data_IF_281412714116
#
_entry.id   IF_281412714116
#
_cell.length_a   1.000
_cell.length_b   1.000
_cell.length_c   1.000
_cell.angle_alpha   90.00
_cell.angle_beta   90.00
_cell.angle_gamma   90.00
#
_symmetry.space_group_name_H-M   'P 1'
#
loop_
_entity.id
_entity.type
_entity.pdbx_description
1 polymer ?
#
# COMPACT_ATOMS: atom_id res chain seq x y z
N UNK A 1 -17.26 37.81 -7.05
CA UNK A 1 -17.10 37.23 -8.16
C UNK A 1 -15.69 37.46 -9.06
N UNK A 2 -14.30 37.97 -8.42
CA UNK A 2 -13.31 38.15 -8.77
C UNK A 2 -12.61 36.86 -8.56
N UNK A 3 -12.52 36.47 -7.28
CA UNK A 3 -12.16 35.22 -7.13
C UNK A 3 -12.43 33.54 -8.00
N UNK A 4 -13.49 33.60 -8.08
CA UNK A 4 -14.37 32.72 -9.23
C UNK A 4 -13.55 32.71 -10.66
N UNK A 5 -13.62 33.86 -11.09
CA UNK A 5 -12.96 33.88 -12.08
C UNK A 5 -11.57 34.32 -12.50
N UNK A 6 -10.60 34.02 -11.09
CA UNK A 6 -9.44 33.82 -11.07
C UNK A 6 -9.17 32.30 -11.12
N UNK A 7 -10.05 31.62 -10.34
CA UNK A 7 -9.83 30.09 -10.72
C UNK A 7 -9.80 29.26 -12.04
N UNK A 8 -11.14 29.44 -12.32
CA UNK A 8 -11.43 29.35 -14.03
C UNK A 8 -10.29 29.93 -14.83
N UNK A 9 -9.88 31.18 -14.69
CA UNK A 9 -8.37 31.08 -15.33
C UNK A 9 -7.38 30.48 -15.47
N UNK A 10 -7.19 30.20 -13.77
CA UNK A 10 -5.81 28.92 -13.87
C UNK A 10 -6.18 27.72 -14.26
N UNK A 11 -7.66 26.59 -14.05
CA UNK A 11 -8.17 26.01 -14.35
C UNK A 11 -7.85 26.24 -16.06
N UNK A 12 -8.09 26.79 -16.88
CA UNK A 12 -7.88 27.22 -18.04
C UNK A 12 -6.95 26.72 -18.63
N UNK A 13 -5.87 27.75 -17.70
CA UNK A 13 -4.71 27.51 -17.85
C UNK A 13 -3.59 26.00 -17.95
N UNK A 14 -4.39 25.18 -17.45
CA UNK A 14 -4.09 23.80 -16.77
C UNK A 14 -4.81 22.95 -17.96
N UNK A 15 -5.68 23.26 -18.27
CA UNK A 15 -6.49 22.65 -19.85
C UNK A 15 -5.74 22.82 -20.71
N UNK A 16 -5.06 24.31 -21.19
CA UNK A 16 -3.95 24.40 -22.18
C UNK A 16 -2.84 24.17 -21.95
N UNK A 17 -2.39 23.48 -20.64
CA UNK A 17 -0.71 22.88 -20.75
C UNK A 17 -0.52 21.51 -21.30
N UNK A 18 -1.39 21.36 -20.07
CA UNK A 18 -1.59 19.57 -20.12
C UNK A 18 -1.42 18.56 -21.09
N UNK A 19 -2.25 19.40 -22.61
CA UNK A 19 -2.20 18.37 -23.52
C UNK A 19 -1.02 18.43 -24.63
N UNK A 20 -0.03 20.10 -24.16
CA UNK A 20 0.95 20.29 -25.01
C UNK A 20 1.97 19.29 -24.23
N UNK A 21 2.25 19.21 -22.72
CA UNK A 21 3.01 17.80 -21.76
C UNK A 21 2.74 16.61 -22.77
N UNK A 22 1.37 15.96 -22.67
CA UNK A 22 1.43 14.67 -22.92
C UNK A 22 1.82 14.90 -24.87
N UNK A 23 1.86 16.16 -25.76
CA UNK A 23 2.06 15.91 -26.98
C UNK A 23 3.38 16.00 -27.09
N UNK A 24 4.71 16.28 -26.35
CA UNK A 24 5.52 16.64 -25.84
C UNK A 24 6.40 14.90 -25.61
N UNK A 25 5.79 14.68 -24.43
CA UNK A 25 6.18 13.01 -23.91
C UNK A 25 5.78 12.69 -25.34
N UNK A 26 4.35 12.24 -26.55
CA UNK A 26 4.27 11.48 -27.19
C UNK A 26 5.76 11.43 -28.84
N UNK A 27 5.87 12.75 -28.85
CA UNK A 27 6.68 13.17 -29.60
C UNK A 27 8.17 12.82 -29.22
N UNK A 28 8.66 12.78 -27.87
CA UNK A 28 10.21 12.17 -27.48
C UNK A 28 9.66 10.86 -27.19
N UNK A 29 8.51 9.88 -27.36
CA UNK A 29 8.46 8.49 -27.31
C UNK A 29 8.73 7.91 -28.71
N UNK A 30 8.27 8.80 -29.74
CA UNK A 30 8.40 8.70 -31.31
C UNK A 30 9.64 8.53 -31.95
N UNK A 31 10.45 10.10 -31.00
CA UNK A 31 11.93 10.07 -31.79
C UNK A 31 12.85 8.85 -31.28
N UNK A 32 12.33 8.85 -30.01
CA UNK A 32 13.03 7.45 -29.68
C UNK A 32 12.79 6.37 -30.50
N UNK A 33 11.23 6.24 -30.27
CA UNK A 33 11.41 4.65 -31.19
C UNK A 33 12.29 4.64 -32.48
N UNK A 34 11.98 5.92 -33.58
CA UNK A 34 12.36 6.38 -34.69
C UNK A 34 14.22 6.18 -34.92
N UNK A 35 14.97 6.44 -34.03
CA UNK A 35 16.28 6.29 -33.43
C UNK A 35 16.46 4.83 -33.16
N UNK A 36 15.62 4.43 -32.48
CA UNK A 36 16.28 2.52 -31.73
C UNK A 36 15.55 2.04 -33.31
N UNK A 37 14.84 1.85 -34.20
CA UNK A 37 14.55 1.65 -35.51
C UNK A 37 15.83 1.70 -36.68
N UNK A 38 15.89 2.89 -36.91
CA UNK A 38 16.96 2.98 -37.63
C UNK A 38 18.24 2.81 -37.18
N UNK A 39 18.95 2.57 -35.84
CA UNK A 39 20.05 1.83 -35.32
C UNK A 39 19.88 0.39 -35.44
N UNK A 40 18.86 -0.07 -35.57
CA UNK A 40 18.38 -1.75 -35.98
C UNK A 40 18.45 -1.56 -37.61
N UNK A 41 17.86 -0.86 -38.03
CA UNK A 41 18.48 -1.10 -39.77
C UNK A 41 19.41 -0.71 -40.36
N UNK A 42 20.40 0.00 -39.96
CA UNK A 42 21.73 0.49 -39.86
C UNK A 42 22.57 -0.68 -39.21
N UNK A 43 22.30 -1.75 -38.95
CA UNK A 43 23.34 -2.75 -37.61
C UNK A 43 23.63 -3.62 -39.02
N UNK A 44 25.20 -3.24 -39.52
CA UNK A 44 25.46 -4.28 -40.74
C UNK A 44 26.56 -5.60 -40.14
N UNK A 45 26.43 -5.83 -38.45
CA UNK A 45 27.21 -6.65 -37.91
C UNK A 45 26.66 -8.69 -38.49
N UNK A 46 28.13 -8.76 -38.65
CA UNK A 46 28.19 -10.48 -38.83
C UNK A 46 27.62 -11.33 -37.67
N UNK A 47 27.15 -12.46 -38.50
CA UNK A 47 26.81 -13.63 -37.57
C UNK A 47 27.57 -14.13 -36.39
N UNK A 48 27.20 -14.55 -35.36
CA UNK A 48 27.89 -15.05 -34.28
C UNK A 48 28.79 -16.11 -34.51
N UNK A 49 30.10 -15.80 -34.57
CA UNK A 49 31.46 -17.38 -34.85
C UNK A 49 31.11 -18.22 -33.62
N UNK A 50 31.22 -19.57 -34.18
CA UNK A 50 31.10 -20.75 -33.69
C UNK A 50 32.27 -20.83 -32.60
N UNK A 51 32.20 -21.12 -31.16
CA UNK A 51 33.45 -22.01 -30.66
C UNK A 51 34.13 -22.86 -31.25
N UNK A 52 35.36 -23.33 -31.04
CA UNK A 52 36.35 -23.10 -29.76
C UNK A 52 37.38 -23.13 -30.43
N UNK A 53 38.53 -22.38 -29.69
CA UNK A 53 39.76 -22.63 -29.37
C UNK A 53 40.74 -22.05 -28.07
N UNK A 54 40.73 -22.26 -27.08
CA UNK A 54 41.91 -21.91 -25.86
C UNK A 54 42.35 -20.94 -25.47
N UNK A 55 42.22 -19.66 -26.35
CA UNK A 55 42.78 -18.22 -25.62
C UNK A 55 41.99 -16.68 -25.90
N UNK A 56 41.62 -16.74 -24.52
CA UNK A 56 40.93 -15.23 -24.61
C UNK A 56 42.46 -14.56 -25.32
N UNK A 57 41.91 -13.53 -26.29
CA UNK A 57 42.74 -12.44 -26.97
C UNK A 57 41.73 -11.24 -26.57
N UNK A 58 41.79 -10.49 -25.66
CA UNK A 58 41.11 -9.00 -25.78
C UNK A 58 41.25 -8.33 -26.90
N UNK A 59 39.82 -8.23 -27.54
CA UNK A 59 40.28 -7.51 -28.74
C UNK A 59 39.71 -6.10 -27.86
N UNK A 60 40.70 -4.65 -28.23
CA UNK A 60 40.73 -3.61 -27.48
C UNK A 60 39.22 -2.80 -28.51
N UNK A 61 38.53 -2.73 -27.89
CA UNK A 61 37.47 -1.68 -28.32
C UNK A 61 38.40 -0.24 -28.23
N UNK A 62 38.55 0.70 -28.92
CA UNK A 62 38.07 2.10 -28.38
C UNK A 62 37.56 2.48 -27.49
N UNK A 63 38.03 3.24 -26.79
CA UNK A 63 37.63 3.62 -25.60
C UNK A 63 37.02 4.80 -25.32
N UNK A 64 36.21 5.41 -26.22
CA UNK A 64 35.20 6.92 -26.39
C UNK A 64 35.38 7.50 -24.61
N UNK A 65 35.65 8.67 -24.87
CA UNK A 65 35.80 8.66 -23.26
C UNK A 65 33.95 9.61 -22.88
N UNK A 66 33.47 9.24 -21.87
CA UNK A 66 32.12 9.42 -21.77
C UNK A 66 31.75 11.10 -21.29
N UNK A 67 31.14 11.68 -22.03
CA UNK A 67 30.62 12.84 -21.41
C UNK A 67 29.99 12.76 -20.15
N UNK A 68 30.61 13.91 -18.78
CA UNK A 68 30.86 14.11 -17.79
C UNK A 68 29.45 14.81 -17.63
N UNK A 69 28.10 13.78 -16.58
CA UNK A 69 27.12 13.94 -16.16
C UNK A 69 26.73 12.88 -15.44
N UNK A 70 26.73 12.57 -14.40
CA UNK A 70 26.33 11.89 -13.18
C UNK A 70 25.52 10.67 -13.44
N UNK A 71 26.35 9.37 -13.17
CA UNK A 71 26.47 7.98 -13.17
C UNK A 71 24.70 8.00 -12.33
N UNK A 72 23.79 7.37 -12.67
CA UNK A 72 23.22 6.39 -12.05
C UNK A 72 23.27 4.86 -12.29
N UNK A 73 23.57 3.61 -11.86
CA UNK A 73 23.46 2.22 -12.05
C UNK A 73 22.19 1.35 -12.30
N UNK A 74 22.08 1.43 -14.04
CA UNK A 74 21.68 0.39 -14.87
C UNK A 74 20.37 -0.34 -14.65
N UNK A 75 19.04 -0.19 -15.54
CA UNK A 75 18.03 -1.48 -15.25
C UNK A 75 18.76 -2.35 -16.21
N UNK A 76 18.74 -3.34 -15.94
CA UNK A 76 18.80 -4.52 -17.03
C UNK A 76 16.86 -5.18 -16.99
N UNK A 77 16.64 -5.03 -18.14
CA UNK A 77 15.48 -6.27 -18.63
C UNK A 77 14.29 -6.36 -18.05
N UNK A 78 13.32 -6.13 -19.33
CA UNK A 78 12.21 -6.73 -19.85
C UNK A 78 11.24 -6.84 -18.20
N UNK A 79 9.77 -6.28 -18.81
CA UNK A 79 9.29 -6.09 -17.61
C UNK A 79 8.21 -7.39 -17.61
N UNK A 80 8.62 -7.89 -16.64
CA UNK A 80 8.01 -9.97 -16.50
C UNK A 80 6.38 -10.04 -15.76
N UNK A 81 5.86 -10.72 -15.62
CA UNK A 81 5.07 -10.89 -14.96
C UNK A 81 5.00 -10.18 -13.52
N UNK A 82 4.01 -9.55 -13.04
CA UNK A 82 4.81 -8.40 -11.72
C UNK A 82 5.61 -9.34 -10.90
N UNK A 83 6.94 -9.18 -10.87
CA UNK A 83 7.86 -10.12 -10.01
C UNK A 83 7.25 -10.03 -8.34
N UNK A 84 7.20 -11.28 -7.60
CA UNK A 84 7.00 -11.10 -6.52
C UNK A 84 7.87 -11.68 -5.46
N UNK A 85 8.57 -10.54 -4.07
CA UNK A 85 9.52 -11.01 -3.68
C UNK A 85 9.07 -12.28 -3.07
N UNK A 86 10.22 -12.95 -2.45
CA UNK A 86 10.07 -13.84 -1.25
C UNK A 86 8.91 -13.85 -0.31
N UNK A 87 8.36 -14.85 0.09
CA UNK A 87 7.46 -14.53 1.24
C UNK A 87 7.91 -14.58 2.70
N UNK A 88 7.46 -13.33 3.23
CA UNK A 88 8.05 -13.26 4.29
C UNK A 88 7.24 -12.97 5.50
N UNK A 89 7.51 -14.08 6.59
CA UNK A 89 6.44 -14.73 7.61
C UNK A 89 6.76 -13.57 9.01
N UNK A 90 5.87 -12.43 8.83
CA UNK A 90 6.19 -11.38 9.97
C UNK A 90 5.87 -11.92 11.29
N UNK A 91 6.45 -11.72 12.31
CA UNK A 91 5.85 -12.28 13.79
C UNK A 91 4.47 -11.86 14.29
N UNK A 92 3.83 -13.04 14.84
CA UNK A 92 2.72 -13.22 14.75
C UNK A 92 2.20 -11.92 15.93
N UNK A 93 0.87 -11.78 15.37
CA UNK A 93 0.48 -10.80 16.59
C UNK A 93 -0.35 -11.31 17.39
N UNK A 94 -0.92 -10.85 18.59
CA UNK A 94 -1.94 -11.25 19.41
C UNK A 94 -2.72 -10.34 19.91
N UNK A 95 -3.90 -10.55 20.64
CA UNK A 95 -4.41 -9.54 22.00
C UNK A 95 -4.20 -9.44 22.97
N UNK A 96 -3.81 -8.06 23.65
CA UNK A 96 -3.25 -8.20 24.89
C UNK A 96 -4.43 -8.94 26.22
N UNK A 97 -3.39 -9.45 26.93
CA UNK A 97 -4.49 -10.19 28.05
C UNK A 97 -5.48 -9.46 28.22
N UNK A 98 -5.51 -7.78 28.28
CA UNK A 98 -6.24 -7.06 29.01
C UNK A 98 -7.74 -6.75 28.08
N UNK A 99 -7.59 -7.12 27.07
CA UNK A 99 -8.21 -7.14 25.92
C UNK A 99 -9.18 -8.24 25.80
N UNK A 100 -8.12 -9.43 25.92
CA UNK A 100 -8.87 -10.91 26.37
C UNK A 100 -10.12 -11.44 28.11
N UNK A 101 -9.23 -10.49 28.82
CA UNK A 101 -9.85 -10.26 29.72
C UNK A 101 -11.38 -9.43 29.62
N UNK A 102 -11.98 -8.28 29.45
CA UNK A 102 -12.36 -7.83 29.21
C UNK A 102 -13.83 -8.47 28.39
N UNK A 103 -13.35 -9.17 27.59
CA UNK A 103 -14.16 -9.34 26.09
C UNK A 103 -14.11 -11.22 26.61
N UNK A 104 -13.84 -11.94 27.76
CA UNK A 104 -14.26 -12.92 28.23
C UNK A 104 -15.52 -13.45 27.74
N UNK A 105 -16.75 -13.13 27.88
CA UNK A 105 -18.21 -13.52 27.32
C UNK A 105 -18.35 -13.40 25.97
N UNK A 106 -17.26 -12.53 24.95
CA UNK A 106 -17.29 -13.01 23.61
C UNK A 106 -16.16 -13.18 22.73
N UNK A 107 -15.21 -14.18 23.53
CA UNK A 107 -13.75 -14.47 23.25
C UNK A 107 -13.95 -14.99 22.14
N UNK A 108 -14.56 -15.59 21.61
CA UNK A 108 -15.05 -16.05 20.51
C UNK A 108 -15.34 -15.23 18.89
N UNK A 109 -16.00 -14.50 18.91
CA UNK A 109 -16.08 -12.71 18.49
C UNK A 109 -14.90 -12.18 18.38
N UNK A 110 -13.68 -12.00 19.19
CA UNK A 110 -13.20 -11.49 19.30
C UNK A 110 -11.44 -11.90 18.25
N UNK A 111 -11.40 -13.44 18.27
CA UNK A 111 -10.87 -13.82 18.09
C UNK A 111 -11.11 -13.79 16.21
N UNK A 112 -12.29 -14.21 15.86
CA UNK A 112 -12.71 -14.00 14.63
C UNK A 112 -12.45 -13.02 13.77
N UNK A 113 -12.92 -11.57 15.00
CA UNK A 113 -12.93 -10.07 14.30
C UNK A 113 -11.09 -10.01 14.10
N UNK A 114 -10.44 -10.30 15.22
CA UNK A 114 -8.93 -10.66 14.84
C UNK A 114 -8.42 -10.83 13.72
N UNK A 115 -8.65 -12.25 13.71
CA UNK A 115 -7.87 -12.96 12.37
C UNK A 115 -8.41 -12.02 10.75
N UNK A 116 -10.05 -11.97 11.12
CA UNK A 116 -10.57 -11.10 9.56
C UNK A 116 -9.55 -9.97 9.73
N UNK A 117 -9.48 -8.54 10.33
CA UNK A 117 -9.11 -7.48 10.61
C UNK A 117 -7.06 -7.86 9.88
N UNK A 118 -6.73 -9.20 10.72
CA UNK A 118 -4.95 -9.28 10.60
C UNK A 118 -5.05 -9.93 8.85
N UNK A 119 -6.13 -10.73 8.42
CA UNK A 119 -6.09 -11.14 6.85
C UNK A 119 -6.18 -9.90 5.59
N UNK A 120 -6.77 -8.70 6.44
CA UNK A 120 -7.13 -8.02 5.48
C UNK A 120 -5.94 -6.82 4.98
N UNK A 121 -5.15 -6.81 6.48
CA UNK A 121 -3.62 -6.22 6.07
C UNK A 121 -3.06 -6.67 5.68
N UNK A 122 -2.59 -8.08 5.71
CA UNK A 122 -2.01 -8.79 5.08
C UNK A 122 -2.28 -8.51 3.16
N UNK A 123 -3.48 -8.37 3.16
CA UNK A 123 -3.96 -8.60 1.68
C UNK A 123 -3.82 -6.96 1.35
N UNK A 124 -4.15 -6.11 1.62
CA UNK A 124 -3.43 -4.80 1.54
C UNK A 124 -2.43 -4.66 1.10
N UNK A 125 -1.26 -4.96 2.16
CA UNK A 125 0.35 -5.62 1.68
C UNK A 125 0.19 -5.72 0.63
N UNK A 126 0.30 -6.92 0.14
CA UNK A 126 0.09 -7.72 -1.12
C UNK A 126 -0.55 -7.23 -2.19
N UNK A 127 -1.15 -6.52 -2.11
CA UNK A 127 -1.48 -5.08 -3.13
C UNK A 127 -0.51 -4.33 -3.77
N UNK A 128 0.10 -3.88 -2.96
CA UNK A 128 1.16 -2.43 -3.22
C UNK A 128 2.34 -3.34 -3.71
N UNK A 129 3.37 -2.86 -4.74
CA UNK A 129 4.40 -2.88 -5.51
C UNK A 129 5.21 -2.71 -3.46
N UNK A 130 6.52 -3.30 -4.05
CA UNK A 130 7.97 -2.67 -3.30
C UNK A 130 7.98 -1.30 -2.95
N UNK A 131 8.05 -0.36 -4.65
CA UNK A 131 8.38 0.86 -4.91
C UNK A 131 7.03 1.82 -4.00
N UNK A 132 5.52 1.51 -4.09
CA UNK A 132 4.50 1.91 -2.91
C UNK A 132 4.93 1.70 -1.67
N UNK A 133 5.26 0.69 -1.43
CA UNK A 133 5.50 0.36 0.11
C UNK A 133 6.50 1.37 0.62
N UNK A 134 7.76 1.46 -0.16
CA UNK A 134 8.90 2.18 0.23
C UNK A 134 8.28 3.76 0.38
N UNK A 135 7.80 3.92 -0.41
CA UNK A 135 7.33 5.46 -0.76
C UNK A 135 6.32 5.88 0.85
N UNK A 136 5.33 4.69 1.08
CA UNK A 136 4.42 4.84 2.43
C UNK A 136 5.08 5.13 3.34
N UNK A 137 5.78 4.11 3.95
CA UNK A 137 6.57 4.29 4.94
C UNK A 137 7.80 5.52 4.86
N UNK A 138 8.36 6.13 4.12
CA UNK A 138 9.15 7.23 4.04
C UNK A 138 7.93 8.48 4.58
N UNK A 139 7.38 8.67 3.51
CA UNK A 139 5.73 9.67 4.07
C UNK A 139 5.60 9.27 5.35
N UNK A 140 5.22 8.28 5.61
CA UNK A 140 4.96 7.80 7.17
C UNK A 140 6.44 8.32 8.12
N UNK A 141 7.53 7.77 7.86
CA UNK A 141 8.70 8.45 8.57
C UNK A 141 8.69 9.56 8.74
N UNK A 142 8.17 10.70 7.51
CA UNK A 142 8.81 12.10 8.26
C UNK A 142 7.25 13.14 8.15
N UNK A 143 6.04 12.45 7.87
CA UNK A 143 4.88 13.20 8.27
C UNK A 143 3.91 12.66 9.32
N UNK A 144 4.40 11.40 9.67
CA UNK A 144 3.59 10.62 10.01
C UNK A 144 2.26 10.38 9.95
N UNK A 145 0.99 11.15 10.52
CA UNK A 145 -0.97 11.16 9.78
C UNK A 145 -0.83 12.87 9.22
N UNK A 146 0.31 13.59 9.48
CA UNK A 146 -0.33 14.87 9.11
C UNK A 146 -0.79 15.26 7.63
N UNK A 147 -1.83 15.52 7.68
CA UNK A 147 -2.89 15.96 6.46
C UNK A 147 -3.57 14.83 6.29
N UNK A 148 -4.33 13.63 7.17
CA UNK A 148 -4.84 12.44 7.07
C UNK A 148 -6.04 13.01 7.71
N UNK A 149 -6.69 11.28 7.61
CA UNK A 149 -7.92 11.22 8.54
C UNK A 149 -9.14 11.91 7.91
N UNK A 150 -9.55 13.14 7.19
CA UNK A 150 -10.38 13.06 5.78
C UNK A 150 -11.09 11.71 5.55
N UNK A 151 -10.35 10.82 4.44
CA UNK A 151 -10.94 9.69 4.33
C UNK A 151 -11.57 8.74 5.24
N UNK A 152 -10.70 8.72 6.72
CA UNK A 152 -11.70 8.27 7.80
C UNK A 152 -13.11 8.63 8.00
N UNK A 153 -13.14 9.86 7.95
CA UNK A 153 -14.45 10.59 8.84
C UNK A 153 -15.31 10.85 7.49
N UNK A 154 -14.88 11.26 6.30
CA UNK A 154 -15.86 10.94 5.10
C UNK A 154 -16.60 9.47 4.32
N UNK A 155 -15.70 8.54 5.01
CA UNK A 155 -16.47 6.74 4.80
C UNK A 155 -16.99 6.52 5.86
N UNK A 156 -16.75 7.03 7.41
CA UNK A 156 -17.43 6.93 8.52
C UNK A 156 -18.94 7.71 8.33
N UNK A 157 -18.76 8.60 7.75
CA UNK A 157 -20.25 9.82 7.64
C UNK A 157 -21.18 8.88 6.56
N UNK A 158 -20.88 8.32 5.66
CA UNK A 158 -21.15 7.65 4.34
C UNK A 158 -22.13 6.45 5.03
N UNK A 159 -21.31 5.36 5.60
CA UNK A 159 -21.45 4.45 5.84
C UNK A 159 -22.82 4.60 7.18
N UNK A 160 -22.31 5.84 7.98
CA UNK A 160 -23.26 6.13 9.40
C UNK A 160 -24.55 6.60 8.38
N UNK A 161 -24.87 7.18 7.59
CA UNK A 161 -26.17 7.73 6.70
C UNK A 161 -26.40 6.37 5.83
N UNK A 162 -25.99 5.15 5.77
CA UNK A 162 -26.28 3.77 4.84
C UNK A 162 -26.85 3.15 6.06
N UNK A 163 -26.05 3.35 7.01
CA UNK A 163 -26.60 2.06 8.26
C UNK A 163 -27.55 2.31 8.70
N UNK A 164 -27.87 4.19 8.81
CA UNK A 164 -29.33 4.45 9.36
C UNK A 164 -30.25 4.05 8.50
N UNK A 165 -30.03 4.64 6.96
CA UNK A 165 -31.49 4.38 6.25
C UNK A 165 -31.59 3.36 6.21
N UNK A 166 -31.04 2.19 5.62
CA UNK A 166 -31.36 0.91 6.15
C UNK A 166 -32.19 0.04 7.34
N UNK A 167 -31.42 0.73 8.31
CA UNK A 167 -32.25 0.16 10.17
C UNK A 167 -33.46 1.02 10.02
N UNK A 168 -33.74 2.64 9.64
CA UNK A 168 -34.90 3.05 9.19
C UNK A 168 -35.85 2.03 8.57
N UNK A 169 -35.86 1.71 7.17
CA UNK A 169 -36.56 0.95 6.64
C UNK A 169 -36.90 -0.16 7.14
N UNK A 170 -36.18 -0.93 7.77
CA UNK A 170 -35.83 -2.62 8.44
C UNK A 170 -37.08 -1.90 9.65
N UNK A 171 -37.26 -1.16 10.66
CA UNK A 171 -37.86 -0.90 11.83
C UNK A 171 -39.23 -0.61 11.20
N UNK A 172 -39.67 -0.21 9.99
CA UNK A 172 -40.83 0.94 9.08
C UNK A 172 -41.53 -0.09 9.27
N UNK A 173 -41.18 -1.08 8.89
CA UNK A 173 -42.08 -2.84 8.16
C UNK A 173 -42.76 -3.35 9.22
N UNK A 174 -42.54 -2.94 10.37
CA UNK A 174 -43.77 -3.18 11.73
C UNK A 174 -43.68 -2.25 12.77
N UNK A 175 -43.49 -0.17 12.55
CA UNK A 175 -43.38 0.41 13.56
C UNK A 175 -43.86 2.10 12.94
N UNK A 176 -44.41 2.75 13.44
CA UNK A 176 -44.50 3.93 13.04
C UNK A 176 -43.26 4.34 12.94
N UNK A 177 -43.33 5.35 12.17
CA UNK A 177 -41.98 5.89 11.12
C UNK A 177 -41.33 7.12 11.92
N UNK A 178 -41.84 7.55 13.25
CA UNK A 178 -41.27 7.96 14.15
C UNK A 178 -40.92 7.39 15.30
N UNK A 179 -40.87 5.98 15.54
CA UNK A 179 -40.54 4.97 16.20
C UNK A 179 -39.01 4.63 15.52
N UNK A 180 -39.54 4.29 14.36
CA UNK A 180 -38.65 3.69 13.64
C UNK A 180 -37.15 3.97 13.28
N UNK A 181 -37.46 5.96 13.27
CA UNK A 181 -36.12 6.65 12.98
C UNK A 181 -35.16 6.72 14.18
N UNK A 182 -36.59 6.99 15.27
CA UNK A 182 -35.79 6.82 16.61
C UNK A 182 -34.94 5.78 17.20
N UNK A 183 -35.24 4.47 16.89
CA UNK A 183 -34.78 3.04 16.89
C UNK A 183 -33.10 3.31 15.94
N UNK A 184 -33.69 3.30 14.86
CA UNK A 184 -32.54 3.33 13.98
C UNK A 184 -31.29 4.43 14.18
N UNK A 185 -31.73 5.63 14.49
CA UNK A 185 -30.65 6.67 15.43
C UNK A 185 -29.88 5.94 16.83
N UNK A 186 -30.65 5.59 17.64
CA UNK A 186 -29.93 4.50 18.36
C UNK A 186 -28.98 3.51 17.95
N UNK A 187 -29.64 2.72 17.15
CA UNK A 187 -29.11 1.26 17.05
C UNK A 187 -27.71 1.91 15.86
N UNK A 188 -28.04 3.19 15.11
CA UNK A 188 -26.36 3.26 13.99
C UNK A 188 -25.55 4.12 14.92
N UNK A 189 -26.06 4.88 16.30
CA UNK A 189 -25.05 5.24 17.18
C UNK A 189 -24.40 4.21 18.27
N UNK A 190 -24.82 3.40 18.72
CA UNK A 190 -24.39 2.12 19.26
C UNK A 190 -23.64 1.33 18.14
N UNK A 191 -23.56 0.77 17.36
CA UNK A 191 -22.87 0.43 16.18
C UNK A 191 -21.97 1.02 15.42
N UNK A 192 -21.87 2.19 15.21
CA UNK A 192 -20.54 3.11 14.99
C UNK A 192 -19.43 3.24 15.87
N UNK A 193 -20.45 3.23 17.60
CA UNK A 193 -19.69 3.58 18.72
C UNK A 193 -18.77 2.52 18.87
N UNK A 194 -18.62 1.10 17.96
CA UNK A 194 -17.86 -0.17 18.08
C UNK A 194 -16.99 -0.62 16.84
N UNK A 195 -17.09 0.50 15.64
CA UNK A 195 -16.35 0.57 15.00
C UNK A 195 -15.48 1.45 14.56
N UNK A 196 -14.31 1.06 13.72
CA UNK A 196 -13.47 1.99 12.95
C UNK A 196 -13.82 2.11 11.78
N UNK A 197 -13.16 2.86 10.83
CA UNK A 197 -12.73 3.39 9.52
C UNK A 197 -11.23 2.91 9.27
N UNK A 198 -10.88 1.54 8.87
CA UNK A 198 -9.87 0.82 8.66
C UNK A 198 -9.32 1.13 7.71
N UNK A 199 -7.69 2.01 7.94
CA UNK A 199 -6.61 1.55 6.28
C UNK A 199 -6.05 0.09 6.48
N UNK A 200 -6.12 -0.25 5.29
CA UNK A 200 -5.47 -1.59 5.05
C UNK A 200 -4.48 -1.87 3.50
N UNK A 201 -3.37 -1.66 3.96
CA UNK A 201 -2.80 -2.10 5.28
C UNK A 201 -2.87 -0.58 6.06
N UNK A 202 -2.49 -0.90 7.45
CA UNK A 202 -2.35 0.49 8.20
C UNK A 202 -0.89 1.60 7.75
N UNK A 203 -1.50 2.70 8.10
CA UNK A 203 -0.38 3.76 6.93
C UNK A 203 0.97 3.43 8.12
N UNK A 204 0.84 3.19 9.39
CA UNK A 204 2.24 2.64 10.18
C UNK A 204 2.79 1.92 9.48
N UNK A 205 2.64 1.01 8.85
CA UNK A 205 2.59 -0.83 7.84
C UNK A 205 3.23 -0.14 6.76
N UNK A 206 3.31 0.85 6.03
CA UNK A 206 2.82 1.21 4.72
C UNK A 206 1.66 1.12 3.79
N UNK A 207 0.81 1.31 4.38
CA UNK A 207 -0.51 1.46 3.74
C UNK A 207 -0.82 2.75 3.08
N UNK A 208 -1.55 3.12 2.00
CA UNK A 208 -1.66 4.47 1.69
C UNK A 208 -2.90 5.39 2.51
N UNK A 209 -3.45 6.53 2.84
CA UNK A 209 -4.20 7.45 3.24
C UNK A 209 -5.88 6.68 2.58
N UNK A 210 -6.51 5.29 2.54
CA UNK A 210 -7.50 5.15 1.96
C UNK A 210 -7.96 4.19 2.79
N UNK A 211 -9.18 4.01 2.69
CA UNK A 211 -10.27 3.53 3.89
C UNK A 211 -11.20 3.08 3.01
N UNK A 212 -11.58 1.49 3.30
CA UNK A 212 -12.04 0.92 1.97
C UNK A 212 -13.30 -0.41 3.01
N UNK A 213 -13.37 -0.05 4.22
CA UNK A 213 -14.58 -0.89 5.32
C UNK A 213 -14.21 0.00 6.41
N UNK A 214 -15.27 -0.37 7.70
CA UNK A 214 -15.79 0.01 9.06
C UNK A 214 -14.68 -2.11 9.50
N UNK A 215 -14.25 -1.80 10.76
CA UNK A 215 -14.16 -2.93 11.60
C UNK A 215 -14.06 -2.45 13.00
N UNK A 216 -14.15 -3.29 14.06
CA UNK A 216 -14.45 -3.49 15.22
C UNK A 216 -13.21 -3.15 15.36
N UNK A 217 -13.37 -1.31 16.75
CA UNK A 217 -12.13 -0.69 17.01
C UNK A 217 -11.48 -1.16 17.95
N UNK A 218 -11.49 -2.30 18.70
CA UNK A 218 -11.38 -2.94 19.61
C UNK A 218 -9.88 -3.68 19.26
N UNK A 219 -10.35 -4.49 18.28
CA UNK A 219 -9.37 -5.84 17.42
C UNK A 219 -8.04 -4.54 16.69
N UNK A 220 -8.75 -2.92 16.24
CA UNK A 220 -7.76 -2.14 15.26
C UNK A 220 -7.35 -1.92 16.75
N UNK A 221 -7.42 -1.18 17.18
CA UNK A 221 -6.53 -0.53 18.34
C UNK A 221 -5.68 -1.31 19.08
N UNK A 222 -5.70 -2.99 18.95
CA UNK A 222 -4.88 -3.93 19.41
C UNK A 222 -3.95 -3.84 18.18
N UNK A 223 -4.14 -4.33 17.01
CA UNK A 223 -3.25 -4.80 16.14
C UNK A 223 -2.28 -3.60 15.71
N UNK A 224 -2.66 -1.93 15.45
CA UNK A 224 -1.76 -0.85 15.23
C UNK A 224 -0.73 -0.81 15.75
N UNK A 225 -0.60 -0.52 16.84
CA UNK A 225 0.12 -0.31 18.20
C UNK A 225 1.70 -1.63 18.16
N UNK A 226 1.21 -2.59 17.45
CA UNK A 226 1.99 -3.96 17.96
C UNK A 226 2.96 -3.77 16.06
N UNK A 227 2.53 -3.20 14.87
CA UNK A 227 3.81 -2.51 13.88
C UNK A 227 4.54 -2.29 14.55
N UNK A 228 4.62 -0.71 15.57
CA UNK A 228 5.64 -0.40 16.42
C UNK A 228 6.35 -0.84 17.58
N UNK A 229 5.98 -2.38 17.52
CA UNK A 229 6.66 -3.25 18.40
C UNK A 229 7.34 -4.18 17.99
N UNK A 230 8.36 -4.43 18.93
CA UNK A 230 9.15 -5.47 18.88
C UNK A 230 8.76 -7.07 19.38
N UNK A 231 8.51 -8.15 18.65
CA UNK A 231 8.05 -9.00 18.70
C UNK A 231 8.25 -9.91 20.29
N UNK A 232 7.23 -10.16 21.10
CA UNK A 232 7.60 -10.78 22.44
C UNK A 232 8.60 -12.00 22.53
N UNK A 233 9.43 -11.48 23.47
CA UNK A 233 10.86 -12.32 23.49
C UNK A 233 11.85 -12.27 22.50
N UNK A 234 11.84 -10.74 21.99
CA UNK A 234 13.40 -9.94 21.28
C UNK A 234 13.88 -9.54 22.44
N UNK A 235 15.22 -9.55 21.94
CA UNK A 235 16.28 -8.71 23.09
C UNK A 235 15.88 -7.49 23.61
N UNK A 236 16.14 -6.31 24.44
CA UNK A 236 16.73 -5.39 24.46
C UNK A 236 16.87 -4.59 23.27
N UNK A 237 15.87 -3.56 22.76
CA UNK A 237 15.77 -2.51 21.93
C UNK A 237 15.61 -3.61 20.81
N UNK A 238 15.28 -4.57 20.43
CA UNK A 238 15.23 -5.63 19.36
C UNK A 238 14.22 -4.30 17.86
N UNK A 239 14.19 -5.24 16.76
CA UNK A 239 13.58 -4.53 15.70
C UNK A 239 12.28 -4.57 16.61
N UNK A 240 11.25 -3.85 15.42
CA UNK A 240 9.82 -3.58 16.14
C UNK A 240 9.39 -4.25 14.37
N UNK A 241 8.26 -5.14 14.33
CA UNK A 241 7.69 -5.78 12.99
C UNK A 241 7.79 -4.88 12.02
N UNK A 242 7.57 -3.61 11.87
CA UNK A 242 7.58 -3.05 10.65
C UNK A 242 9.04 -2.97 10.12
N UNK A 243 10.00 -2.10 11.15
CA UNK A 243 11.78 -2.47 11.00
C UNK A 243 12.19 -3.63 10.07
N UNK A 244 11.56 -4.95 10.69
CA UNK A 244 11.96 -5.95 10.22
C UNK A 244 11.26 -6.47 8.99
N UNK A 245 9.81 -5.62 8.69
CA UNK A 245 9.35 -5.67 7.23
C UNK A 245 10.46 -4.89 5.89
N UNK A 246 10.88 -3.64 6.57
CA UNK A 246 11.43 -2.52 5.94
C UNK A 246 12.59 -3.53 5.16
N UNK A 247 13.36 -3.99 6.25
CA UNK A 247 14.38 -4.48 5.75
C UNK A 247 14.29 -5.78 4.60
N UNK A 248 13.77 -6.62 4.72
CA UNK A 248 13.29 -7.41 3.84
C UNK A 248 12.55 -6.90 2.39
N UNK A 249 12.16 -5.58 2.45
CA UNK A 249 11.51 -4.78 1.27
C UNK A 249 12.42 -4.13 0.80
N UNK A 250 13.40 -3.86 1.75
CA UNK A 250 15.12 -3.15 0.93
C UNK A 250 15.74 -4.33 0.14
N UNK A 251 15.92 -5.37 0.63
CA UNK A 251 16.76 -6.73 0.10
C UNK A 251 16.01 -6.90 -1.35
N UNK A 252 14.55 -7.26 -1.42
CA UNK A 252 13.76 -7.05 -2.56
C UNK A 252 13.81 -6.21 -3.49
N UNK A 253 14.16 -5.14 -2.96
CA UNK A 253 14.15 -4.04 -3.92
C UNK A 253 15.10 -4.16 -4.42
N UNK A 254 16.39 -4.12 -4.15
CA UNK A 254 17.48 -4.72 -4.89
C UNK A 254 17.32 -6.45 -5.40
N UNK A 255 16.45 -7.05 -5.59
CA UNK A 255 16.62 -8.75 -6.43
C UNK A 255 15.27 -8.28 -7.49
N UNK A 256 14.68 -7.41 -7.05
CA UNK A 256 13.10 -7.63 -7.75
C UNK A 256 12.86 -6.67 -8.30
N UNK A 257 13.30 -5.22 -8.16
CA UNK A 257 12.98 -3.71 -8.55
C UNK A 257 11.84 -3.37 -7.74
N UNK A 258 11.25 -1.97 -8.12
CA UNK A 258 10.55 -1.12 -7.59
C UNK A 258 8.93 -1.86 -7.97
N UNK A 259 8.92 -2.48 -9.38
CA UNK A 259 7.58 -2.70 -9.34
C UNK A 259 7.07 -4.16 -9.13
N UNK A 260 7.82 -5.17 -8.74
CA UNK A 260 7.47 -6.00 -7.74
C UNK A 260 6.31 -6.02 -6.91
N UNK A 261 5.54 -7.48 -6.79
CA UNK A 261 4.58 -6.84 -5.71
C UNK A 261 5.18 -7.64 -4.06
N UNK A 262 4.93 -7.26 -3.26
CA UNK A 262 5.06 -7.61 -1.22
C UNK A 262 4.55 -9.44 -1.41
N UNK A 263 4.95 -9.86 -0.30
CA UNK A 263 4.41 -11.28 -0.03
C UNK A 263 4.70 -11.06 0.98
N UNK A 264 3.95 -10.42 1.89
CA UNK A 264 3.76 -10.52 3.19
C UNK A 264 2.64 -11.56 4.16
N UNK A 265 3.21 -12.06 4.99
CA UNK A 265 2.22 -13.13 5.77
C UNK A 265 2.36 -12.74 6.92
N UNK A 266 0.60 -12.52 7.75
CA UNK A 266 0.56 -11.72 8.68
C UNK A 266 -0.09 -13.01 9.54
N UNK A 267 -0.06 -13.43 10.64
CA UNK A 267 -0.53 -14.15 11.53
C UNK A 267 -0.89 -14.53 13.40
N UNK A 268 -1.75 -14.96 13.43
CA UNK A 268 -2.52 -14.94 15.15
C UNK A 268 -1.55 -15.69 15.39
N UNK A 269 -0.75 -15.08 16.79
CA UNK A 269 0.08 -15.80 17.70
C UNK A 269 -0.60 -17.17 18.08
N UNK A 270 -0.12 -18.40 17.85
CA UNK A 270 -1.04 -19.67 18.74
C UNK A 270 -1.15 -19.23 20.05
N UNK A 271 -2.48 -19.72 20.24
CA UNK A 271 -3.39 -19.29 21.47
C UNK A 271 -2.87 -20.62 22.08
N UNK A 272 -1.70 -19.59 23.23
CA UNK A 272 -1.02 -20.97 24.54
C UNK A 272 -2.14 -21.86 25.43
N UNK A 273 -1.98 -23.41 24.20
CA UNK A 273 -2.90 -24.22 25.69
C UNK A 273 -2.42 -24.52 26.57
N UNK A 274 -3.33 -23.70 27.57
CA UNK A 274 -2.93 -23.93 29.25
C UNK A 274 -3.71 -25.33 29.55
#
# INVERSE_FOLDING_TARGET
>A
DAAIEGMQATVKRLDEVTPKIDQHMQQAAQEIGQRVNKALDEYQGQSPIRGVTDKPTKAKADELEPPKGNELPGEKGLHPLKARMKAYKVPCFKPSNDLRKKNKGDLRALEHNYARQLKHQESGLNDLTIGEYIENRDRYKNMKRKGTGTAQNDFREEFQSDLFESLKESYGRNKSRTEAKKLASQRTTEIMNNLHALHDPDMGAGGHDSVSRMGDKRVNGSIGPQWAKAPIGSKKRGKTRVELMDEQVEKAFKEYGPDAKLNIQLERCPLNKK
#
